data_IF_463930540223
#
_entry.id   IF_463930540223
#
_cell.length_a   1.000
_cell.length_b   1.000
_cell.length_c   1.000
_cell.angle_alpha   90.00
_cell.angle_beta   90.00
_cell.angle_gamma   90.00
#
_symmetry.space_group_name_H-M   'P 1'
#
loop_
_entity.id
_entity.type
_entity.pdbx_description
1 polymer ?
#
# COMPACT_ATOMS: atom_id res chain seq x y z
N UNK A 1 13.50 13.48 16.58
CA UNK A 1 12.10 14.30 16.58
C UNK A 1 11.15 12.96 16.82
N UNK A 2 10.21 13.17 18.30
CA UNK A 2 9.04 12.62 18.28
C UNK A 2 7.91 12.64 17.93
N UNK A 3 7.53 12.35 16.75
CA UNK A 3 6.12 12.36 16.11
C UNK A 3 4.96 12.37 17.15
N UNK A 4 4.48 13.69 17.30
CA UNK A 4 3.07 13.16 18.19
C UNK A 4 2.08 12.31 17.84
N UNK A 5 1.85 11.34 18.81
CA UNK A 5 0.68 10.38 18.06
C UNK A 5 -0.76 10.68 17.77
N UNK A 6 -1.03 11.75 18.19
CA UNK A 6 -2.59 12.72 17.50
C UNK A 6 -2.65 12.94 16.17
N UNK A 7 -1.13 12.69 15.06
CA UNK A 7 -1.34 13.28 13.62
C UNK A 7 -1.54 12.32 12.39
N UNK A 8 -1.83 11.06 13.38
CA UNK A 8 -1.93 9.94 12.58
C UNK A 8 -3.10 9.08 12.19
N UNK A 9 -3.97 9.90 11.91
CA UNK A 9 -5.31 9.82 11.87
C UNK A 9 -5.76 10.52 10.62
N UNK A 10 -5.19 11.41 9.88
CA UNK A 10 -5.37 12.08 9.11
C UNK A 10 -4.42 11.98 7.64
N UNK A 11 -3.50 11.58 7.62
CA UNK A 11 -2.54 10.61 6.78
C UNK A 11 -2.78 9.73 5.65
N UNK A 12 -3.04 10.32 4.43
CA UNK A 12 -2.87 9.13 3.48
C UNK A 12 -1.96 8.62 2.97
N UNK A 13 -1.49 7.39 3.31
CA UNK A 13 -0.17 6.55 2.75
C UNK A 13 -0.59 5.79 1.29
N UNK A 14 1.28 5.56 1.18
CA UNK A 14 1.59 5.43 0.20
C UNK A 14 2.33 4.09 0.36
N UNK A 15 2.07 3.20 -0.45
CA UNK A 15 3.12 2.01 -0.50
C UNK A 15 3.28 1.43 -2.03
N UNK A 16 4.15 0.58 -1.65
CA UNK A 16 4.97 0.38 -3.55
C UNK A 16 4.89 -1.12 -3.04
N UNK A 17 3.91 -1.64 -4.11
CA UNK A 17 3.85 -3.00 -4.58
C UNK A 17 4.84 -3.62 -5.63
N UNK A 18 5.98 -4.32 -4.84
CA UNK A 18 7.40 -4.65 -5.18
C UNK A 18 8.21 -5.57 -4.22
N UNK A 19 9.04 -6.65 -4.75
CA UNK A 19 10.13 -7.10 -4.10
C UNK A 19 11.36 -6.77 -4.38
N UNK A 20 11.42 -5.91 -5.51
CA UNK A 20 12.77 -5.52 -5.76
C UNK A 20 13.39 -4.54 -4.56
N UNK A 21 14.52 -5.05 -4.29
CA UNK A 21 14.66 -3.84 -3.03
C UNK A 21 15.59 -2.61 -3.40
N UNK A 22 16.05 -2.90 -4.81
CA UNK A 22 16.66 -1.64 -5.34
C UNK A 22 15.68 -0.15 -5.89
N UNK A 23 14.52 -0.48 -6.15
CA UNK A 23 13.03 -0.10 -6.49
C UNK A 23 12.81 0.51 -5.24
N UNK A 24 12.82 -0.52 -4.64
CA UNK A 24 12.22 -0.26 -3.42
C UNK A 24 12.90 1.54 -2.46
N UNK A 25 14.39 0.91 -2.23
CA UNK A 25 15.43 1.66 -1.93
C UNK A 25 15.31 3.41 -2.57
N UNK A 26 15.07 3.15 -3.69
CA UNK A 26 14.65 4.72 -4.47
C UNK A 26 13.42 5.06 -4.31
N UNK A 27 12.51 4.55 -4.37
CA UNK A 27 11.30 5.31 -4.10
C UNK A 27 11.55 5.64 -1.91
N UNK A 28 11.76 4.61 -1.40
CA UNK A 28 11.97 4.82 -0.08
C UNK A 28 12.88 6.10 0.69
N UNK A 29 13.86 6.22 -0.45
CA UNK A 29 14.88 7.68 -0.42
C UNK A 29 14.11 8.71 -0.42
N UNK A 30 13.36 8.84 -1.39
CA UNK A 30 12.23 10.21 -1.42
C UNK A 30 10.96 10.44 -0.33
N UNK A 31 11.21 9.79 0.42
CA UNK A 31 11.11 10.37 1.98
C UNK A 31 9.09 10.15 1.79
N UNK A 32 8.33 9.95 0.52
CA UNK A 32 7.03 9.78 0.18
C UNK A 32 6.54 8.27 -0.08
N UNK A 33 7.02 7.11 0.14
CA UNK A 33 6.66 5.90 0.84
C UNK A 33 6.56 5.69 2.24
N UNK A 34 5.42 4.92 2.92
CA UNK A 34 5.38 4.50 4.29
C UNK A 34 5.86 3.05 4.43
N UNK A 35 5.49 2.17 3.34
CA UNK A 35 5.25 1.07 3.47
C UNK A 35 5.07 0.34 2.05
N UNK A 36 5.15 -1.39 2.31
CA UNK A 36 5.76 -1.99 1.31
C UNK A 36 4.57 -3.38 1.00
N UNK A 37 4.07 -3.40 0.44
CA UNK A 37 3.22 -4.77 -0.16
C UNK A 37 4.08 -6.20 -0.92
N UNK A 38 3.98 -7.05 -0.76
CA UNK A 38 4.54 -8.32 -1.27
C UNK A 38 3.41 -9.12 -1.78
N UNK A 39 4.14 -10.28 -2.41
CA UNK A 39 3.06 -11.15 -2.83
C UNK A 39 4.02 -12.14 -3.14
N UNK A 40 3.93 -13.67 -3.41
CA UNK A 40 4.29 -14.71 -3.63
C UNK A 40 4.54 -14.52 -5.64
N UNK A 41 4.31 -13.89 -6.37
CA UNK A 41 4.65 -13.55 -7.86
C UNK A 41 5.39 -12.17 -7.85
N UNK A 42 5.47 -11.52 -6.46
CA UNK A 42 6.51 -10.42 -6.73
C UNK A 42 7.77 -11.00 -5.90
N UNK A 43 8.14 -11.87 -4.70
CA UNK A 43 8.86 -12.13 -4.59
C UNK A 43 9.93 -13.70 -5.35
N UNK A 44 8.85 -14.13 -6.43
CA UNK A 44 9.63 -15.11 -7.19
C UNK A 44 10.00 -14.44 -8.66
N UNK A 45 9.85 -13.28 -8.74
CA UNK A 45 9.97 -12.71 -9.99
C UNK A 45 11.65 -11.82 -9.23
N UNK A 46 11.20 -11.40 -8.36
CA UNK A 46 12.15 -11.04 -7.24
C UNK A 46 13.95 -11.92 -7.38
N UNK A 47 13.77 -13.09 -7.55
CA UNK A 47 14.59 -14.38 -7.83
C UNK A 47 15.00 -14.65 -6.22
N UNK A 48 14.91 -14.09 -5.13
CA UNK A 48 15.60 -13.73 -4.05
C UNK A 48 14.65 -14.89 -2.99
N UNK A 49 15.31 -14.92 -1.74
CA UNK A 49 14.67 -15.88 -0.45
C UNK A 49 14.07 -14.57 -0.20
N UNK A 50 12.48 -14.98 0.61
CA UNK A 50 11.76 -14.04 1.06
C UNK A 50 11.92 -13.20 2.41
N UNK A 51 12.40 -13.92 3.06
CA UNK A 51 13.19 -13.56 4.40
C UNK A 51 14.54 -12.62 4.32
N UNK A 52 15.19 -13.08 3.42
CA UNK A 52 16.20 -11.61 2.87
C UNK A 52 15.61 -10.22 2.76
N UNK A 53 14.52 -10.59 1.96
CA UNK A 53 13.84 -9.28 1.52
C UNK A 53 13.61 -8.43 2.29
N UNK A 54 12.81 -9.42 3.77
CA UNK A 54 12.16 -8.54 4.07
C UNK A 54 13.10 -8.10 5.36
N UNK A 55 14.23 -8.95 5.48
CA UNK A 55 15.50 -8.33 6.34
C UNK A 55 16.16 -7.43 6.28
N UNK A 56 16.26 -7.24 4.37
CA UNK A 56 16.72 -5.69 4.09
C UNK A 56 15.38 -4.56 4.00
N UNK A 57 14.57 -4.86 3.60
CA UNK A 57 13.45 -3.65 3.86
C UNK A 57 13.56 -3.61 5.57
N UNK A 58 13.93 -3.89 6.60
CA UNK A 58 13.56 -3.63 7.72
C UNK A 58 14.96 -3.01 7.75
N UNK A 59 15.91 -3.00 7.53
CA UNK A 59 17.36 -2.69 7.65
C UNK A 59 17.70 -1.00 6.88
N UNK A 60 16.66 -0.62 5.77
CA UNK A 60 16.35 0.42 4.88
C UNK A 60 15.79 1.33 6.26
N UNK A 61 14.95 0.52 7.18
CA UNK A 61 14.01 1.21 7.94
C UNK A 61 12.30 1.14 7.86
N UNK A 62 12.01 0.53 6.76
CA UNK A 62 10.88 0.05 6.72
C UNK A 62 9.79 0.17 7.79
N UNK A 63 8.35 0.51 7.88
CA UNK A 63 7.40 -0.21 9.82
C UNK A 63 6.57 -0.37 9.03
N UNK A 64 5.98 -0.90 7.55
CA UNK A 64 4.93 -1.61 7.44
C UNK A 64 4.89 -2.25 6.34
N UNK A 65 5.07 -3.79 6.47
CA UNK A 65 5.33 -4.52 5.27
C UNK A 65 4.78 -5.69 5.28
N UNK A 66 3.63 -5.97 3.85
CA UNK A 66 3.07 -6.89 3.98
C UNK A 66 3.54 -8.15 3.83
N UNK A 67 3.26 -9.37 3.92
CA UNK A 67 3.97 -10.64 4.06
C UNK A 67 2.91 -11.61 3.61
N UNK A 68 2.82 -11.80 2.50
CA UNK A 68 1.84 -12.63 2.27
C UNK A 68 1.88 -14.11 2.30
N UNK A 69 1.48 -14.81 3.07
CA UNK A 69 1.13 -16.52 3.76
C UNK A 69 0.38 -17.06 2.65
N UNK A 70 0.48 -18.22 2.54
CA UNK A 70 0.04 -19.59 1.44
C UNK A 70 -0.31 -20.64 2.41
N UNK A 71 -1.26 -21.60 1.83
CA UNK A 71 -1.22 -22.59 1.97
C UNK A 71 -2.73 -22.94 3.24
N UNK A 72 -2.89 -24.26 3.77
CA UNK A 72 -3.91 -23.96 4.26
C UNK A 72 -3.99 -23.31 6.01
N UNK A 73 -5.27 -23.74 6.41
CA UNK A 73 -5.71 -22.36 7.51
C UNK A 73 -4.22 -22.81 8.89
N UNK A 74 -3.83 -24.03 8.89
CA UNK A 74 -2.58 -24.35 9.60
C UNK A 74 -1.48 -24.03 9.35
N UNK A 75 -0.84 -24.07 8.11
CA UNK A 75 0.65 -23.34 7.15
C UNK A 75 -0.15 -21.94 7.55
N UNK A 76 -0.61 -21.39 7.21
CA UNK A 76 -0.63 -19.84 7.30
C UNK A 76 -0.73 -18.86 8.15
N UNK A 77 -1.65 -19.86 9.50
CA UNK A 77 -0.94 -19.56 11.11
C UNK A 77 0.35 -19.52 11.38
N UNK A 78 0.67 -20.87 11.09
CA UNK A 78 2.16 -21.02 11.74
C UNK A 78 2.91 -20.65 11.47
N UNK A 79 2.84 -20.14 9.68
CA UNK A 79 4.07 -19.27 9.36
C UNK A 79 3.49 -17.55 9.68
N UNK A 80 2.27 -17.23 9.37
CA UNK A 80 2.46 -16.07 9.74
C UNK A 80 2.17 -15.81 11.00
N UNK A 81 2.39 -16.41 12.28
CA UNK A 81 2.81 -16.12 13.57
C UNK A 81 4.26 -16.61 13.80
N UNK A 82 5.24 -17.04 12.78
CA UNK A 82 6.65 -16.80 12.81
C UNK A 82 7.03 -15.49 12.58
N UNK A 83 6.71 -15.19 11.00
CA UNK A 83 6.94 -13.74 10.18
C UNK A 83 6.23 -12.75 11.32
N UNK A 84 5.54 -12.86 12.03
CA UNK A 84 5.32 -11.46 12.64
C UNK A 84 6.11 -11.71 13.97
N UNK A 85 6.55 -13.23 14.92
CA UNK A 85 7.44 -12.67 15.93
C UNK A 85 9.04 -13.00 15.69
N UNK A 86 9.24 -13.19 13.94
CA UNK A 86 10.83 -12.59 13.79
C UNK A 86 10.69 -10.68 13.47
N UNK A 87 9.86 -10.42 13.05
CA UNK A 87 9.61 -9.05 12.49
C UNK A 87 8.55 -7.96 12.79
N UNK A 88 8.47 -8.12 14.04
CA UNK A 88 7.78 -7.82 15.19
C UNK A 88 7.17 -6.50 15.08
N UNK A 89 7.89 -5.73 14.61
CA UNK A 89 6.92 -4.09 14.33
C UNK A 89 6.35 -3.73 13.14
N UNK A 90 7.52 -4.39 12.20
CA UNK A 90 7.44 -4.25 11.11
C UNK A 90 6.39 -5.21 10.10
N UNK A 91 5.78 -6.33 10.39
CA UNK A 91 5.17 -7.25 10.20
C UNK A 91 3.91 -6.60 9.70
N UNK A 92 3.32 -6.90 8.64
CA UNK A 92 2.20 -7.06 8.34
C UNK A 92 1.35 -8.36 7.60
N UNK A 93 0.53 -9.40 8.39
CA UNK A 93 0.70 -10.41 7.83
C UNK A 93 -0.74 -10.76 6.67
N UNK A 94 -0.37 -10.93 5.49
CA UNK A 94 -1.46 -10.87 4.56
C UNK A 94 -1.71 -12.37 4.02
N UNK A 95 -3.26 -12.45 3.87
CA UNK A 95 -3.68 -13.45 3.97
C UNK A 95 -4.95 -13.37 3.05
N UNK A 96 -5.13 -14.65 2.28
CA UNK A 96 -6.65 -13.95 1.16
C UNK A 96 -7.91 -14.27 1.68
N UNK A 97 -9.01 -13.67 1.20
CA UNK A 97 -10.32 -13.55 1.25
C UNK A 97 -10.58 -14.48 1.56
N UNK A 98 -10.41 -15.83 2.19
CA UNK A 98 -11.45 -17.39 2.00
C UNK A 98 -11.79 -17.66 3.05
N UNK A 99 -12.23 -18.50 3.88
CA UNK A 99 -12.89 -19.47 4.95
C UNK A 99 -11.50 -19.24 5.61
N UNK A 100 -10.76 -19.70 5.37
CA UNK A 100 -8.92 -20.42 6.13
C UNK A 100 -8.72 -18.81 6.66
N UNK A 101 -8.50 -18.02 5.28
CA UNK A 101 -7.97 -17.24 5.27
C UNK A 101 -8.51 -15.85 6.38
N UNK A 102 -9.74 -16.15 6.63
CA UNK A 102 -10.46 -14.84 7.32
C UNK A 102 -10.42 -15.42 9.18
N UNK A 103 -10.19 -16.88 9.35
CA UNK A 103 -10.06 -17.52 10.24
C UNK A 103 -8.58 -17.18 10.96
N UNK A 104 -7.60 -17.97 9.92
CA UNK A 104 -6.23 -17.10 10.36
C UNK A 104 -6.11 -15.73 10.81
N UNK A 105 -6.90 -14.69 10.32
CA UNK A 105 -6.98 -13.39 10.36
C UNK A 105 -7.44 -13.05 11.36
N UNK A 106 -8.37 -13.68 12.22
CA UNK A 106 -9.11 -13.48 13.50
C UNK A 106 -8.10 -14.06 14.58
N UNK A 107 -7.33 -14.90 14.26
CA UNK A 107 -6.83 -15.69 15.42
C UNK A 107 -5.42 -14.84 15.45
N UNK A 108 -4.88 -14.56 14.51
CA UNK A 108 -3.77 -12.84 14.43
C UNK A 108 -4.27 -12.12 15.42
N UNK A 109 -4.92 -11.34 14.49
CA UNK A 109 -5.69 -10.22 15.17
C UNK A 109 -5.92 -9.98 17.20
N UNK A 110 -6.33 -11.23 17.29
CA UNK A 110 -6.56 -11.79 18.66
C UNK A 110 -5.25 -11.55 19.67
N UNK A 111 -4.21 -11.70 18.89
CA UNK A 111 -2.82 -11.45 19.28
C UNK A 111 -2.19 -9.92 18.95
N UNK A 112 -3.16 -9.02 18.58
CA UNK A 112 -2.77 -7.76 17.89
C UNK A 112 -1.37 -7.67 16.67
N UNK A 113 -2.01 -8.52 16.05
CA UNK A 113 -0.69 -9.22 15.05
C UNK A 113 -1.81 -7.92 13.99
N UNK A 114 -0.94 -7.16 13.25
CA UNK A 114 -1.78 -6.87 11.97
C UNK A 114 -1.68 -7.58 10.72
N UNK A 115 -2.93 -7.28 10.32
CA UNK A 115 -3.58 -8.27 9.33
C UNK A 115 -4.19 -8.02 7.81
N UNK A 116 -3.39 -7.97 6.61
CA UNK A 116 -4.09 -7.18 5.77
C UNK A 116 -4.56 -8.74 5.21
N UNK A 117 -5.89 -8.26 4.82
CA UNK A 117 -7.18 -9.39 4.15
C UNK A 117 -6.91 -9.06 2.58
N UNK A 118 -5.97 -9.57 1.74
CA UNK A 118 -6.16 -9.75 -0.08
C UNK A 118 -7.39 -10.30 -0.79
N UNK A 119 -7.09 -10.16 -1.78
CA UNK A 119 -8.12 -10.49 -2.56
C UNK A 119 -9.54 -10.11 -2.71
N UNK A 120 -9.57 -8.97 -2.00
CA UNK A 120 -10.89 -8.48 -1.89
C UNK A 120 -11.67 -7.83 -3.39
N UNK A 121 -12.74 -8.56 -3.67
CA UNK A 121 -13.49 -8.02 -4.93
C UNK A 121 -14.84 -7.65 -4.41
N UNK A 122 -15.15 -7.73 -3.67
CA UNK A 122 -17.08 -7.35 -3.22
C UNK A 122 -16.73 -6.56 -1.86
N UNK A 123 -18.05 -5.99 -1.61
CA UNK A 123 -18.03 -5.50 -0.77
C UNK A 123 -18.36 -6.49 0.37
N UNK A 124 -19.09 -7.26 0.50
CA UNK A 124 -19.22 -8.01 1.03
C UNK A 124 -18.07 -9.23 2.01
N UNK A 125 -17.25 -9.30 0.96
CA UNK A 125 -15.20 -9.99 1.46
C UNK A 125 -15.13 -8.78 2.08
N UNK A 126 -14.96 -7.27 2.04
CA UNK A 126 -14.33 -6.59 2.92
C UNK A 126 -15.42 -6.44 4.31
N UNK A 127 -16.75 -6.54 4.78
CA UNK A 127 -17.10 -6.42 5.71
C UNK A 127 -16.84 -7.73 6.37
N UNK A 128 -16.82 -9.46 5.71
CA UNK A 128 -16.66 -10.01 6.58
C UNK A 128 -14.63 -10.10 6.76
N UNK A 129 -14.11 -9.65 6.55
CA UNK A 129 -12.13 -9.16 7.04
C UNK A 129 -12.60 -8.38 8.01
N UNK A 130 -13.44 -6.93 7.95
CA UNK A 130 -13.71 -5.98 8.84
C UNK A 130 -13.92 -6.74 10.42
N UNK A 131 -14.87 -7.87 10.00
CA UNK A 131 -15.50 -8.37 11.07
C UNK A 131 -13.99 -9.48 11.91
N UNK A 132 -13.33 -10.06 10.75
CA UNK A 132 -12.65 -11.20 12.02
C UNK A 132 -11.22 -9.98 11.89
N UNK A 133 -11.57 -8.94 12.06
CA UNK A 133 -10.14 -7.79 12.72
C UNK A 133 -8.95 -7.25 11.79
N UNK A 134 -9.13 -7.40 10.53
CA UNK A 134 -8.15 -7.25 9.68
C UNK A 134 -7.46 -5.62 9.82
N UNK A 135 -6.51 -5.32 9.95
CA UNK A 135 -5.88 -3.81 9.47
C UNK A 135 -6.14 -3.62 8.54
N UNK A 136 -5.89 -4.61 7.30
CA UNK A 136 -6.11 -3.80 6.01
C UNK A 136 -7.30 -4.51 5.39
N UNK A 137 -8.07 -4.21 4.32
CA UNK A 137 -8.38 -4.68 3.18
C UNK A 137 -7.94 -4.11 2.07
N UNK A 138 -7.35 -5.41 1.53
CA UNK A 138 -6.72 -4.93 0.11
C UNK A 138 -7.93 -5.28 -1.14
N UNK A 139 -8.78 -4.25 -1.31
CA UNK A 139 -9.41 -4.43 -2.98
C UNK A 139 -8.85 -4.50 -4.15
N UNK A 140 -8.68 -5.20 -5.32
CA UNK A 140 -7.91 -5.48 -6.28
C UNK A 140 -8.57 -4.18 -7.74
N UNK A 141 -8.53 -3.02 -7.31
CA UNK A 141 -8.84 -1.97 -8.27
C UNK A 141 -8.62 -2.47 -10.06
N UNK A 142 -7.47 -3.13 -10.33
CA UNK A 142 -7.56 -2.81 -11.45
C UNK A 142 -7.88 -4.64 -12.08
N UNK A 143 -7.88 -5.19 -11.06
CA UNK A 143 -8.30 -6.83 -11.49
C UNK A 143 -9.57 -6.69 -11.68
N UNK A 144 -10.69 -6.24 -10.77
CA UNK A 144 -11.88 -5.93 -10.76
C UNK A 144 -12.31 -5.43 -12.59
N UNK A 145 -11.56 -3.72 -12.92
CA UNK A 145 -11.53 -3.05 -14.23
C UNK A 145 -11.54 -4.13 -15.10
N UNK A 146 -10.15 -5.10 -15.43
CA UNK A 146 -9.91 -6.19 -16.20
C UNK A 146 -11.12 -7.17 -16.62
N UNK A 147 -11.54 -7.59 -15.78
CA UNK A 147 -13.43 -8.39 -15.44
C UNK A 147 -14.69 -6.90 -16.15
N UNK A 148 -14.45 -6.07 -16.63
CA UNK A 148 -15.34 -5.36 -16.87
C UNK A 148 -16.33 -4.60 -15.62
N UNK A 149 -15.79 -4.67 -14.72
CA UNK A 149 -16.65 -3.80 -13.68
C UNK A 149 -15.47 -3.16 -13.13
N UNK A 150 -16.27 -1.95 -12.04
CA UNK A 150 -15.67 -0.66 -11.63
C UNK A 150 -14.72 -0.85 -10.59
N UNK A 151 -13.67 -1.38 -10.73
CA UNK A 151 -12.51 -1.14 -9.37
C UNK A 151 -12.63 -0.30 -8.42
N UNK A 152 -12.32 1.20 -8.81
CA UNK A 152 -12.74 1.96 -8.28
C UNK A 152 -14.10 2.35 -7.53
N UNK A 153 -15.14 1.99 -7.85
CA UNK A 153 -16.53 1.93 -7.13
C UNK A 153 -16.60 1.20 -6.19
N UNK A 154 -16.06 -0.35 -6.35
CA UNK A 154 -15.49 -1.10 -5.50
C UNK A 154 -14.69 -0.44 -4.00
N UNK A 155 -14.12 0.32 -4.25
CA UNK A 155 -13.18 1.13 -3.18
C UNK A 155 -14.15 2.47 -2.62
N UNK A 156 -15.14 2.56 -2.89
CA UNK A 156 -16.16 3.67 -2.72
C UNK A 156 -17.55 3.05 -2.16
N UNK A 157 -17.83 2.10 -2.55
CA UNK A 157 -18.88 1.43 -1.78
C UNK A 157 -18.24 0.48 -0.35
N UNK A 158 -16.98 0.11 -0.26
CA UNK A 158 -16.06 -0.21 1.24
C UNK A 158 -16.07 0.61 1.75
N UNK A 159 -15.24 2.21 1.72
CA UNK A 159 -15.51 3.55 2.14
C UNK A 159 -16.77 3.12 2.67
N UNK A 160 -18.10 4.00 2.07
CA UNK A 160 -19.49 4.26 2.50
C UNK A 160 -19.94 3.20 3.50
N UNK A 161 -19.81 2.14 3.60
CA UNK A 161 -20.08 1.11 4.34
C UNK A 161 -19.06 1.09 5.55
N UNK A 162 -18.19 1.50 5.82
CA UNK A 162 -17.45 1.08 6.29
C UNK A 162 -17.57 2.73 7.72
N UNK A 163 -17.46 3.75 6.85
CA UNK A 163 -18.01 5.32 7.44
C UNK A 163 -19.69 5.01 8.03
N UNK A 164 -20.70 4.46 7.38
CA UNK A 164 -21.85 4.12 7.93
C UNK A 164 -21.81 3.33 9.05
N UNK A 165 -20.74 2.46 9.27
CA UNK A 165 -20.78 1.28 10.40
C UNK A 165 -20.15 2.04 11.45
N UNK A 166 -19.40 2.84 11.17
CA UNK A 166 -18.39 3.66 12.12
C UNK A 166 -17.18 2.53 12.17
N UNK A 167 -16.77 1.86 11.39
CA UNK A 167 -15.63 0.77 11.59
C UNK A 167 -13.95 1.55 10.69
N UNK A 168 -13.60 2.04 12.35
CA UNK A 168 -12.17 2.88 12.29
C UNK A 168 -11.44 1.96 12.30
N UNK A 169 -11.15 0.66 12.67
CA UNK A 169 -10.20 -0.20 13.05
C UNK A 169 -9.52 -0.96 11.92
N UNK A 170 -10.21 -0.77 10.81
CA UNK A 170 -9.56 -1.46 9.04
C UNK A 170 -9.78 -0.33 8.54
N UNK A 171 -8.53 -0.22 7.89
CA UNK A 171 -8.60 0.73 6.79
C UNK A 171 -8.55 -0.09 5.19
N UNK A 172 -8.93 0.69 3.99
CA UNK A 172 -8.80 0.36 2.66
C UNK A 172 -7.58 0.68 2.23
N UNK A 173 -6.93 -0.33 1.53
CA UNK A 173 -5.60 -0.53 0.64
C UNK A 173 -5.59 -0.67 -0.52
N UNK A 174 -6.26 0.51 -0.91
CA UNK A 174 -6.74 0.29 -2.45
C UNK A 174 -5.17 -0.74 -3.63
N UNK A 175 -5.78 -1.71 -3.90
CA UNK A 175 -4.16 -2.66 -4.47
C UNK A 175 -4.40 -2.87 -6.38
N UNK A 176 -3.49 -3.59 -6.80
CA UNK A 176 -3.75 -3.53 -7.95
C UNK A 176 -4.29 -2.36 -8.94
N UNK A 177 -3.19 -1.48 -8.28
CA UNK A 177 -3.49 0.10 -9.48
C UNK A 177 -2.77 0.29 -10.86
N UNK A 178 -2.66 0.24 -11.39
CA UNK A 178 -2.28 0.31 -13.02
C UNK A 178 -1.96 1.81 -13.44
N UNK A 179 -2.50 2.89 -13.27
CA UNK A 179 -2.38 3.93 -13.85
C UNK A 179 -2.62 5.22 -12.36
N UNK A 180 -1.85 6.46 -12.89
CA UNK A 180 -1.86 7.40 -12.00
C UNK A 180 -2.92 8.28 -11.76
N UNK A 181 -3.88 7.96 -12.69
CA UNK A 181 -5.45 8.39 -12.66
C UNK A 181 -5.97 7.73 -11.30
N UNK A 182 -6.35 6.24 -11.01
CA UNK A 182 -6.64 5.85 -10.57
C UNK A 182 -5.98 5.66 -9.08
N UNK A 183 -4.90 6.16 -9.11
CA UNK A 183 -4.50 6.76 -7.39
C UNK A 183 -4.85 7.71 -6.91
N UNK A 184 -5.14 9.09 -7.38
CA UNK A 184 -5.84 10.04 -6.75
C UNK A 184 -7.23 9.44 -7.10
N UNK A 185 -7.57 9.07 -7.60
CA UNK A 185 -9.37 8.22 -7.39
C UNK A 185 -9.89 7.37 -6.48
N UNK A 186 -8.81 6.84 -6.32
CA UNK A 186 -8.62 5.69 -5.01
C UNK A 186 -8.76 6.53 -3.81
N UNK A 187 -8.00 7.02 -3.34
CA UNK A 187 -7.99 8.52 -2.36
C UNK A 187 -9.37 9.51 -2.29
N UNK A 188 -9.96 9.66 -3.51
CA UNK A 188 -10.93 10.69 -3.34
C UNK A 188 -12.20 9.49 -3.04
N UNK A 189 -12.09 8.50 -3.68
CA UNK A 189 -12.97 7.37 -3.17
C UNK A 189 -13.12 6.99 -1.68
N UNK A 190 -11.88 7.53 -1.30
CA UNK A 190 -12.33 6.66 0.15
C UNK A 190 -11.13 5.49 1.03
N UNK A 191 -9.92 5.65 0.29
CA UNK A 191 -8.60 4.16 0.77
C UNK A 191 -8.22 5.07 1.52
N UNK A 192 -7.73 4.60 2.21
CA UNK A 192 -6.48 4.90 3.12
C UNK A 192 -5.16 4.63 2.71
N UNK A 193 -5.20 3.87 2.34
CA UNK A 193 -3.49 3.61 1.72
C UNK A 193 -3.74 3.13 0.12
N UNK A 194 -2.47 3.87 -0.83
CA UNK A 194 -2.66 2.97 -1.83
C UNK A 194 -1.09 2.67 -2.61
N UNK A 195 -1.23 0.82 -2.89
CA UNK A 195 -0.34 0.65 -3.06
C UNK A 195 0.25 0.10 -4.39
N UNK A 196 1.29 0.93 -4.90
CA UNK A 196 1.61 0.88 -6.80
C UNK A 196 3.16 0.11 -6.77
N UNK A 197 2.58 -0.46 -8.11
CA UNK A 197 3.96 -0.54 -8.81
C UNK A 197 4.86 0.80 -8.80
N UNK A 198 6.02 0.19 -8.86
CA UNK A 198 7.31 1.62 -8.76
C UNK A 198 6.96 2.26 -10.26
N UNK A 199 6.67 1.33 -11.26
CA UNK A 199 6.67 2.38 -12.16
C UNK A 199 4.94 3.00 -12.71
N UNK A 200 4.47 3.08 -12.06
CA UNK A 200 3.07 3.80 -11.39
C UNK A 200 3.57 5.27 -10.94
N UNK A 201 4.35 4.76 -9.72
CA UNK A 201 4.75 6.04 -8.57
C UNK A 201 5.70 6.87 -8.98
N UNK A 202 6.58 6.45 -10.14
CA UNK A 202 7.60 7.01 -10.74
C UNK A 202 6.87 8.17 -11.81
N UNK A 203 5.55 7.76 -12.19
CA UNK A 203 5.00 8.74 -12.97
C UNK A 203 4.15 9.37 -12.83
N UNK A 204 3.79 9.19 -11.30
CA UNK A 204 3.29 10.36 -10.69
C UNK A 204 3.92 12.06 -10.95
N UNK A 205 5.19 11.98 -10.93
CA UNK A 205 6.11 12.96 -10.95
C UNK A 205 5.45 14.05 -12.41
N UNK A 206 5.15 13.29 -13.15
CA UNK A 206 5.28 13.67 -14.60
C UNK A 206 4.24 14.31 -15.33
N UNK A 207 3.84 15.90 -15.57
CA UNK A 207 3.36 16.08 -15.91
C UNK A 207 3.47 17.60 -16.70
N UNK A 208 3.08 17.25 -18.01
CA UNK A 208 3.39 18.08 -19.31
C UNK A 208 3.42 19.83 -19.20
N UNK A 209 2.62 19.92 -17.82
CA UNK A 209 2.30 21.05 -17.85
C UNK A 209 3.56 22.27 -16.74
N UNK A 210 3.82 20.58 -16.08
CA UNK A 210 4.94 20.77 -14.82
C UNK A 210 6.16 21.12 -15.57
N UNK A 211 6.33 20.32 -16.75
CA UNK A 211 7.59 20.55 -17.55
C UNK A 211 7.50 22.08 -18.09
N UNK A 212 6.52 22.54 -18.79
CA UNK A 212 6.53 23.61 -19.65
C UNK A 212 6.63 25.20 -18.42
N UNK A 213 5.91 24.59 -17.00
CA UNK A 213 6.20 25.80 -16.07
C UNK A 213 7.43 26.33 -16.26
N UNK A 214 8.56 24.56 -15.86
CA UNK A 214 9.93 24.95 -15.42
C UNK A 214 10.55 25.44 -16.69
N UNK A 215 10.25 25.29 -17.83
CA UNK A 215 10.81 25.77 -18.50
C UNK A 215 10.80 27.57 -18.83
N UNK A 216 9.16 28.03 -18.41
CA UNK A 216 9.09 29.34 -18.50
C UNK A 216 9.68 29.65 -17.47
N UNK A 217 9.85 29.08 -15.91
CA UNK A 217 10.74 29.75 -14.75
C UNK A 217 12.00 30.38 -15.25
N UNK A 218 12.66 28.98 -15.72
CA UNK A 218 14.17 29.09 -16.04
C UNK A 218 14.89 29.88 -17.19
N UNK A 219 13.87 29.92 -18.54
CA UNK A 219 13.85 31.48 -19.12
C UNK A 219 13.85 32.74 -18.54
N UNK A 220 12.96 32.84 -17.44
CA UNK A 220 12.84 34.29 -16.91
C UNK A 220 13.69 34.48 -15.49
N UNK A 221 13.99 33.47 -15.03
CA UNK A 221 15.26 33.44 -14.28
C UNK A 221 16.38 33.57 -14.67
N UNK A 222 16.69 33.17 -16.14
CA UNK A 222 18.20 33.78 -16.57
C UNK A 222 18.06 34.96 -17.41
N UNK A 223 17.10 35.73 -17.60
CA UNK A 223 16.37 36.95 -17.81
C UNK A 223 16.86 37.96 -16.98
N UNK A 224 15.95 37.31 -15.66
CA UNK A 224 16.56 38.13 -14.69
C UNK A 224 18.21 38.74 -13.99
N UNK A 225 19.19 37.19 -14.08
CA UNK A 225 20.59 37.72 -13.96
C UNK A 225 21.20 38.51 -14.89
N UNK A 226 20.44 38.65 -16.33
CA UNK A 226 21.48 39.62 -17.11
C UNK A 226 21.20 40.81 -16.36
N UNK A 227 19.63 41.71 -16.40
CA UNK A 227 19.63 42.79 -15.94
C UNK A 227 20.31 43.54 -14.34
N UNK A 228 20.35 42.27 -13.89
CA UNK A 228 21.72 42.50 -12.55
C UNK A 228 23.21 42.50 -12.93
N UNK A 229 23.70 42.12 -13.99
CA UNK A 229 25.10 41.97 -14.29
C UNK A 229 25.05 43.50 -15.40
N UNK A 230 24.26 44.31 -15.37
CA UNK A 230 24.50 45.51 -15.83
C UNK A 230 24.54 46.45 -15.31
N UNK A 231 24.31 46.26 -14.24
CA UNK A 231 24.05 47.57 -13.11
C UNK A 231 25.70 47.48 -12.35
#
# INVERSE_FOLDING_TARGET
>A
RRYSSAASDVYKRQFLDTADTDLIQEGYSTGLIDGITTNPSLIRKSGRDPEKVYEDLIEMGLMDISMEVVGNRKEMYEEGLRLAKRFVAQATIKVPCTPDGLAVCRELSRQLIRVNVTLIFSPSQAILAAKAGAKYVSPFVGRVDDNSFGGLCLVKDISNIYRKQNWKSTEILAASIRNVRDVGRAFEYGADVCTLPPTVFDKMYNHILTDKGLELFDADYKASLKNYSST
#
